data_IF_065601580444
#
_entry.id   IF_065601580444
#
_cell.length_a   1.000
_cell.length_b   1.000
_cell.length_c   1.000
_cell.angle_alpha   90.00
_cell.angle_beta   90.00
_cell.angle_gamma   90.00
#
_symmetry.space_group_name_H-M   'P 1'
#
loop_
_entity.id
_entity.type
_entity.pdbx_description
1 polymer ?
#
# COMPACT_ATOMS: atom_id res chain seq x y z
N UNK A 1 -11.72 51.44 25.35
CA UNK A 1 -12.43 50.35 25.00
C UNK A 1 -12.39 50.52 23.49
N UNK A 2 -11.94 50.88 22.44
CA UNK A 2 -11.96 51.02 20.90
C UNK A 2 -10.85 49.93 20.79
N UNK A 3 -9.35 50.30 21.23
CA UNK A 3 -8.78 48.90 20.88
C UNK A 3 -9.13 47.76 21.50
N UNK A 4 -9.82 47.26 22.35
CA UNK A 4 -10.57 46.19 22.59
C UNK A 4 -10.89 45.32 21.56
N UNK A 5 -12.31 46.35 21.83
CA UNK A 5 -13.36 46.19 20.42
C UNK A 5 -12.57 46.25 18.77
N UNK A 6 -11.42 46.71 18.88
CA UNK A 6 -10.57 46.41 17.50
C UNK A 6 -10.25 45.18 17.80
N UNK A 7 -9.52 44.57 18.63
CA UNK A 7 -8.97 42.85 18.65
C UNK A 7 -10.06 42.11 18.91
N UNK A 8 -11.12 42.56 19.32
CA UNK A 8 -12.09 41.32 19.27
C UNK A 8 -12.71 41.53 18.04
N UNK A 9 -12.47 42.41 17.19
CA UNK A 9 -13.28 41.97 15.82
C UNK A 9 -12.30 41.34 14.71
N UNK A 10 -11.06 41.58 14.76
CA UNK A 10 -9.72 41.05 14.33
C UNK A 10 -9.57 39.80 14.50
N UNK A 11 -9.78 39.29 15.44
CA UNK A 11 -9.56 37.49 16.26
C UNK A 11 -11.49 37.13 15.69
N UNK A 12 -12.33 37.61 15.87
CA UNK A 12 -13.02 37.08 15.69
C UNK A 12 -13.66 36.85 13.82
N UNK A 13 -12.72 38.17 13.17
CA UNK A 13 -12.69 37.58 11.50
C UNK A 13 -11.98 36.75 10.79
N UNK A 14 -10.31 36.35 11.85
CA UNK A 14 -9.46 35.57 11.70
C UNK A 14 -10.58 34.45 12.04
N UNK A 15 -10.70 34.12 12.90
CA UNK A 15 -11.44 33.11 13.20
C UNK A 15 -12.21 32.36 12.50
N UNK A 16 -13.52 32.79 12.32
CA UNK A 16 -14.63 32.83 10.97
C UNK A 16 -13.77 32.70 9.66
N UNK A 17 -12.43 32.95 9.47
CA UNK A 17 -12.04 32.60 8.17
C UNK A 17 -11.04 31.60 8.04
N UNK A 18 -11.09 31.01 9.31
CA UNK A 18 -9.57 29.74 9.78
C UNK A 18 -11.03 28.81 9.88
N UNK A 19 -12.37 28.46 10.28
CA UNK A 19 -13.06 28.00 10.17
C UNK A 19 -14.06 27.19 8.97
N UNK A 20 -13.77 28.58 7.73
CA UNK A 20 -14.30 28.57 6.94
C UNK A 20 -13.39 27.89 6.01
N UNK A 21 -12.20 27.63 6.42
CA UNK A 21 -10.68 27.34 5.71
C UNK A 21 -10.92 28.33 4.49
N UNK A 22 -10.95 29.57 4.81
CA UNK A 22 -10.94 30.77 3.55
C UNK A 22 -9.37 30.61 2.81
N UNK A 23 -9.10 30.84 1.53
CA UNK A 23 -8.08 30.72 0.97
C UNK A 23 -6.97 31.84 1.34
N UNK A 24 -6.09 32.09 1.23
CA UNK A 24 -5.11 33.28 1.67
C UNK A 24 -5.03 34.11 1.00
N UNK A 25 -5.69 34.78 0.03
CA UNK A 25 -6.25 35.67 -0.53
C UNK A 25 -7.50 36.72 0.25
N UNK A 26 -8.05 36.04 0.92
CA UNK A 26 -9.19 36.25 1.69
C UNK A 26 -8.78 36.87 3.12
N UNK A 27 -7.33 35.92 3.61
CA UNK A 27 -6.54 36.46 4.68
C UNK A 27 -6.22 38.07 4.70
N UNK A 28 -5.23 38.18 3.15
CA UNK A 28 -4.60 39.31 2.78
C UNK A 28 -5.72 40.17 2.80
N UNK A 29 -7.21 39.98 2.16
CA UNK A 29 -7.80 41.72 2.31
C UNK A 29 -8.51 41.25 3.38
N UNK A 30 -8.91 40.49 4.45
CA UNK A 30 -9.04 40.95 5.65
C UNK A 30 -8.16 41.73 6.76
N UNK A 31 -7.23 41.07 6.55
CA UNK A 31 -6.00 41.88 7.01
C UNK A 31 -5.77 43.30 6.46
N UNK A 32 -5.41 43.28 5.02
CA UNK A 32 -5.50 44.65 4.83
C UNK A 32 -6.57 45.56 5.53
N UNK A 33 -7.58 45.28 4.91
CA UNK A 33 -8.97 46.18 5.80
C UNK A 33 -8.94 46.34 7.73
N UNK A 34 -8.41 45.74 8.02
CA UNK A 34 -8.05 45.58 9.64
C UNK A 34 -7.29 46.88 9.87
N UNK A 35 -6.09 46.34 9.12
CA UNK A 35 -5.13 47.49 9.05
C UNK A 35 -5.15 48.86 8.81
N UNK A 36 -6.11 48.78 7.60
CA UNK A 36 -6.30 50.60 7.29
C UNK A 36 -7.31 51.41 8.53
N UNK A 37 -8.24 50.34 8.88
CA UNK A 37 -9.37 50.31 9.86
C UNK A 37 -8.48 50.52 11.55
N UNK A 38 -7.39 50.50 11.79
CA UNK A 38 -6.36 50.38 12.60
C UNK A 38 -6.01 51.58 12.70
N UNK A 39 -5.27 52.13 11.44
CA UNK A 39 -4.73 53.53 11.66
C UNK A 39 -5.44 54.44 11.39
N UNK A 40 -7.23 54.36 10.75
CA UNK A 40 -7.99 55.12 10.73
C UNK A 40 -8.27 55.74 12.06
N UNK A 41 -8.91 55.17 13.22
CA UNK A 41 -9.44 54.69 14.07
C UNK A 41 -8.33 55.40 15.35
N UNK A 42 -8.99 56.32 16.22
CA UNK A 42 -8.21 56.91 17.50
C UNK A 42 -8.09 55.91 18.29
N UNK A 43 -7.33 54.82 18.19
CA UNK A 43 -7.71 53.91 19.27
C UNK A 43 -7.32 53.74 20.76
N UNK A 44 -6.41 54.58 20.97
CA UNK A 44 -5.67 54.70 22.34
C UNK A 44 -5.04 56.50 22.67
N UNK A 45 -4.76 56.69 23.43
CA UNK A 45 -4.32 58.03 24.15
C UNK A 45 -2.61 57.75 24.27
N UNK A 46 -2.25 56.32 23.66
CA UNK A 46 -0.82 55.75 23.82
C UNK A 46 -0.33 56.13 22.46
N UNK A 47 0.40 56.91 21.92
CA UNK A 47 0.90 56.40 20.26
C UNK A 47 1.41 55.67 19.95
N UNK A 48 2.67 54.87 20.87
CA UNK A 48 3.58 53.78 20.44
C UNK A 48 3.04 52.42 20.08
N UNK A 49 2.13 52.20 21.38
CA UNK A 49 0.73 51.20 21.10
C UNK A 49 0.16 51.09 19.91
N UNK A 50 -0.32 52.13 19.52
CA UNK A 50 -1.53 52.36 18.18
C UNK A 50 -0.69 52.07 16.83
N UNK A 51 0.78 52.50 16.56
CA UNK A 51 1.10 52.16 15.67
C UNK A 51 1.67 50.81 14.78
N UNK A 52 2.01 49.61 16.43
CA UNK A 52 2.88 48.59 15.79
C UNK A 52 1.80 47.48 15.55
N UNK A 53 0.34 48.02 16.03
CA UNK A 53 -0.62 46.01 15.97
C UNK A 53 -1.42 46.38 14.47
N UNK A 54 -1.34 47.95 13.94
CA UNK A 54 -1.96 47.76 12.69
C UNK A 54 -1.03 47.41 11.50
N UNK A 55 0.51 47.58 12.05
CA UNK A 55 1.30 47.48 10.92
C UNK A 55 1.65 45.80 10.87
N UNK A 56 1.67 45.22 12.61
CA UNK A 56 1.34 43.43 12.39
C UNK A 56 0.75 43.20 11.32
N UNK A 57 -0.14 43.74 11.75
CA UNK A 57 -1.84 42.82 10.93
C UNK A 57 -1.66 43.45 9.12
N UNK A 58 -0.52 44.20 8.95
CA UNK A 58 -0.72 44.98 7.32
C UNK A 58 1.15 43.98 7.29
N UNK A 59 1.61 43.25 8.07
CA UNK A 59 2.96 42.80 7.24
C UNK A 59 2.20 41.23 6.98
N UNK A 60 1.04 40.77 8.02
CA UNK A 60 0.70 39.05 7.91
C UNK A 60 -0.55 39.41 6.36
N UNK A 61 -1.15 40.61 5.96
CA UNK A 61 -1.37 41.00 4.68
C UNK A 61 -0.99 40.43 3.79
N UNK A 62 0.64 40.87 3.41
CA UNK A 62 1.98 41.66 2.67
C UNK A 62 1.86 39.99 2.54
N UNK A 63 2.27 39.19 3.74
CA UNK A 63 2.51 37.74 3.81
C UNK A 63 1.49 37.16 3.13
N UNK A 64 0.52 36.87 3.22
CA UNK A 64 -0.92 36.19 2.65
C UNK A 64 -1.03 36.56 1.27
N UNK A 65 -0.71 37.71 0.91
CA UNK A 65 -0.94 38.52 -0.41
C UNK A 65 0.17 37.23 -1.39
N UNK A 66 1.51 37.60 -0.79
CA UNK A 66 2.59 37.25 -1.43
C UNK A 66 2.73 35.25 -1.55
N UNK A 67 2.05 34.91 -0.34
CA UNK A 67 1.93 33.43 -0.54
C UNK A 67 0.59 32.70 -0.98
N UNK A 68 0.04 33.97 -1.54
CA UNK A 68 -1.59 33.48 -2.47
C UNK A 68 -1.28 33.58 -3.80
N UNK A 69 0.30 34.12 -4.46
CA UNK A 69 0.38 33.71 -5.69
C UNK A 69 1.50 32.64 -5.89
N UNK A 70 0.91 31.53 -6.52
CA UNK A 70 1.53 30.33 -6.63
C UNK A 70 3.44 30.24 -6.99
N UNK A 71 3.99 31.06 -7.62
CA UNK A 71 5.30 31.21 -8.18
C UNK A 71 5.84 31.83 -6.72
N UNK A 72 5.43 33.06 -6.82
CA UNK A 72 6.03 33.17 -5.10
C UNK A 72 6.08 32.70 -4.17
N UNK A 73 5.02 31.50 -3.99
CA UNK A 73 4.61 30.69 -2.39
C UNK A 73 5.75 29.30 -2.95
N UNK A 74 6.07 29.39 -4.36
CA UNK A 74 7.07 28.04 -4.64
C UNK A 74 8.85 28.44 -4.41
N UNK A 75 8.95 29.58 -4.85
CA UNK A 75 10.06 30.29 -4.71
C UNK A 75 10.93 30.18 -3.54
N UNK A 76 9.42 31.16 -2.52
CA UNK A 76 9.84 31.68 -1.50
C UNK A 76 10.24 30.67 0.26
N UNK A 77 8.85 29.74 0.06
CA UNK A 77 8.87 28.54 0.81
C UNK A 77 8.86 27.22 0.57
N UNK A 78 7.85 26.79 -0.96
CA UNK A 78 8.17 25.57 -0.99
C UNK A 78 9.44 24.63 -1.57
N UNK A 79 9.94 25.46 -2.65
CA UNK A 79 11.38 24.95 -2.90
C UNK A 79 12.45 24.60 -2.33
N UNK A 80 12.13 25.67 -1.36
CA UNK A 80 13.41 25.51 -0.22
C UNK A 80 13.30 24.93 0.74
N UNK A 81 12.22 25.00 1.22
CA UNK A 81 11.64 23.47 2.48
C UNK A 81 11.77 22.21 1.94
N UNK A 82 11.58 22.16 0.23
CA UNK A 82 11.54 20.66 -0.41
C UNK A 82 12.67 20.20 -0.43
N UNK A 83 14.03 21.48 -0.82
CA UNK A 83 15.02 20.94 -1.21
C UNK A 83 15.54 20.76 0.31
N UNK A 84 15.53 21.24 0.99
CA UNK A 84 15.75 21.21 2.70
C UNK A 84 15.15 19.55 2.95
N UNK A 85 14.31 19.20 3.09
CA UNK A 85 13.52 17.82 3.37
C UNK A 85 14.24 16.41 2.60
N UNK A 86 14.46 17.06 1.22
CA UNK A 86 14.90 16.10 0.33
C UNK A 86 16.86 15.55 1.02
N UNK A 87 17.20 16.69 1.08
CA UNK A 87 18.45 16.78 1.80
C UNK A 87 18.75 15.34 2.94
N UNK A 88 17.50 15.21 3.64
CA UNK A 88 18.05 14.48 4.63
C UNK A 88 16.93 13.30 4.54
N UNK A 89 16.06 12.92 3.81
CA UNK A 89 15.65 11.67 3.35
C UNK A 89 16.79 10.71 2.75
N UNK A 90 16.73 8.99 3.42
CA UNK A 90 17.23 8.45 2.82
C UNK A 90 17.21 8.16 1.37
N UNK A 91 18.39 7.38 1.22
CA UNK A 91 18.11 7.56 -0.40
C UNK A 91 17.43 5.80 -0.69
N UNK A 92 16.52 6.27 -1.67
CA UNK A 92 15.90 5.50 -2.67
C UNK A 92 16.85 4.25 -2.70
N UNK A 93 16.66 2.93 -2.67
CA UNK A 93 17.37 2.04 -3.09
C UNK A 93 17.06 1.37 -4.29
N UNK A 94 17.85 0.43 -4.93
CA UNK A 94 17.88 0.13 -6.52
C UNK A 94 16.41 -0.43 -7.12
N UNK A 95 15.85 -1.42 -6.15
CA UNK A 95 14.40 -2.00 -6.07
C UNK A 95 13.64 -0.97 -5.75
N UNK A 96 13.70 0.30 -5.18
CA UNK A 96 12.69 1.05 -4.98
C UNK A 96 12.36 2.11 -6.39
N UNK A 97 13.77 2.11 -6.54
CA UNK A 97 13.93 2.96 -7.64
C UNK A 97 13.51 2.45 -9.28
N UNK A 98 13.68 1.27 -9.24
CA UNK A 98 13.35 0.44 -10.56
C UNK A 98 11.97 0.33 -10.48
N UNK A 99 10.67 0.13 -9.41
CA UNK A 99 9.31 0.79 -8.82
C UNK A 99 9.31 1.66 -9.32
N UNK A 100 9.91 2.69 -8.93
CA UNK A 100 9.39 4.10 -9.47
C UNK A 100 9.24 4.75 -11.09
N UNK A 101 10.37 3.81 -11.55
CA UNK A 101 10.83 4.19 -13.30
C UNK A 101 10.07 3.01 -13.64
N UNK A 102 9.54 1.99 -13.21
CA UNK A 102 8.42 0.98 -14.04
C UNK A 102 7.07 2.14 -13.95
N UNK A 103 6.77 3.17 -12.75
CA UNK A 103 6.15 4.14 -13.43
C UNK A 103 4.51 4.36 -13.26
N UNK A 104 3.88 3.65 -13.34
CA UNK A 104 1.96 3.48 -12.98
C UNK A 104 2.31 3.77 -12.09
N UNK A 105 1.55 4.70 -11.29
CA UNK A 105 1.02 5.02 -10.02
C UNK A 105 -0.44 4.71 -9.82
N UNK A 106 -1.24 4.74 -10.74
CA UNK A 106 -2.40 4.23 -11.34
C UNK A 106 -3.20 5.83 -10.53
N UNK A 107 -4.96 5.69 -10.21
CA UNK A 107 -4.96 6.38 -9.72
C UNK A 107 -4.66 7.15 -7.60
N UNK A 108 -3.81 5.98 -7.24
CA UNK A 108 -3.72 6.66 -6.12
C UNK A 108 -2.20 8.31 -6.03
N UNK A 109 -2.03 8.45 -7.20
CA UNK A 109 -1.47 9.91 -7.37
C UNK A 109 -2.35 10.97 -7.30
N UNK A 110 -3.39 10.59 -7.82
CA UNK A 110 -4.89 11.32 -7.66
C UNK A 110 -5.13 11.77 -6.40
N UNK A 111 -5.13 10.71 -5.26
CA UNK A 111 -5.41 10.70 -4.21
C UNK A 111 -4.66 12.14 -3.52
N UNK A 112 -3.35 11.84 -3.32
CA UNK A 112 -2.01 12.55 -2.93
C UNK A 112 -2.13 13.81 -3.32
N UNK A 113 -2.72 13.87 -4.46
CA UNK A 113 -2.32 15.75 -5.05
C UNK A 113 -3.44 16.16 -3.86
N UNK A 114 -4.44 15.92 -2.97
CA UNK A 114 -5.55 16.23 -2.39
C UNK A 114 -6.50 16.92 -3.42
N UNK A 115 -6.18 17.22 -4.53
CA UNK A 115 -7.25 17.43 -5.48
C UNK A 115 -7.85 16.21 -6.90
N UNK A 116 -8.38 14.91 -6.35
CA UNK A 116 -8.47 14.01 -6.90
C UNK A 116 -9.08 14.27 -8.34
N UNK A 117 -9.65 13.62 -9.54
CA UNK A 117 -10.09 13.73 -10.82
C UNK A 117 -11.01 12.86 -10.78
N UNK A 118 -11.88 12.53 -10.21
CA UNK A 118 -13.10 11.60 -9.72
C UNK A 118 -13.68 11.54 -10.74
N UNK A 119 -13.16 11.98 -12.34
CA UNK A 119 -13.90 11.28 -13.61
C UNK A 119 -12.33 10.46 -14.25
N UNK A 120 -11.62 10.85 -13.97
CA UNK A 120 -10.43 8.98 -14.16
C UNK A 120 -10.79 8.04 -13.77
N UNK A 121 -11.33 8.37 -12.33
CA UNK A 121 -11.55 7.14 -11.73
C UNK A 121 -13.37 6.71 -12.12
N UNK A 122 -14.01 7.16 -12.68
CA UNK A 122 -15.15 7.21 -13.05
C UNK A 122 -15.06 6.50 -14.50
N UNK A 123 -14.08 6.76 -15.11
CA UNK A 123 -13.55 6.59 -16.56
C UNK A 123 -13.29 5.27 -16.47
N UNK A 124 -12.77 4.83 -15.41
CA UNK A 124 -12.01 2.97 -15.44
C UNK A 124 -13.51 2.11 -16.05
N UNK A 125 -12.97 1.31 -16.72
CA UNK A 125 -14.17 -0.04 -17.02
C UNK A 125 -14.30 -0.67 -16.17
N UNK A 126 -15.62 -1.05 -15.79
CA UNK A 126 -16.18 -2.00 -15.00
C UNK A 126 -15.63 -3.38 -15.11
N UNK A 127 -15.33 -3.86 -14.00
CA UNK A 127 -14.81 -5.21 -13.80
C UNK A 127 -16.18 -6.37 -15.06
N UNK A 128 -15.75 -7.02 -16.09
CA UNK A 128 -16.17 -7.76 -16.69
C UNK A 128 -16.08 -9.45 -16.63
N UNK A 129 -16.33 -9.59 -16.13
CA UNK A 129 -16.19 -11.26 -15.73
C UNK A 129 -16.58 -12.14 -17.37
N UNK A 130 -16.01 -13.34 -16.94
CA UNK A 130 -15.74 -14.83 -18.24
C UNK A 130 -17.09 -15.17 -17.76
N UNK A 131 -17.62 -16.08 -18.51
CA UNK A 131 -18.98 -16.33 -17.99
C UNK A 131 -18.83 -18.04 -17.11
N UNK A 132 -17.50 -18.17 -17.39
CA UNK A 132 -16.88 -19.12 -16.80
C UNK A 132 -16.17 -18.82 -15.27
N UNK A 133 -15.55 -17.35 -15.08
CA UNK A 133 -15.62 -17.00 -13.74
C UNK A 133 -16.56 -16.62 -12.98
N UNK A 134 -18.47 -15.84 -13.66
CA UNK A 134 -19.12 -15.81 -12.95
C UNK A 134 -20.14 -17.24 -12.57
N UNK A 135 -19.66 -18.18 -13.56
CA UNK A 135 -20.41 -19.20 -12.86
C UNK A 135 -19.67 -20.11 -11.50
N UNK A 136 -18.57 -19.62 -11.13
CA UNK A 136 -18.06 -19.92 -10.27
C UNK A 136 -17.84 -18.86 -9.05
N UNK A 137 -17.72 -17.85 -9.13
CA UNK A 137 -18.64 -17.07 -8.18
C UNK A 137 -19.68 -17.09 -7.62
N UNK A 138 -21.12 -17.50 -8.66
CA UNK A 138 -22.47 -17.65 -7.91
C UNK A 138 -22.15 -18.90 -7.82
N UNK A 139 -21.79 -20.02 -8.08
CA UNK A 139 -21.77 -21.13 -7.83
C UNK A 139 -20.84 -22.10 -6.69
N UNK A 140 -19.97 -22.39 -6.70
CA UNK A 140 -18.50 -22.44 -5.74
C UNK A 140 -17.91 -21.81 -4.77
N UNK A 141 -18.06 -20.77 -5.22
CA UNK A 141 -18.02 -19.84 -3.95
C UNK A 141 -19.12 -19.24 -3.28
N UNK A 142 -20.30 -19.38 -3.42
CA UNK A 142 -21.33 -19.70 -2.74
C UNK A 142 -21.82 -20.95 -1.49
N UNK A 143 -21.19 -21.91 -2.61
CA UNK A 143 -21.36 -23.30 -1.06
C UNK A 143 -20.03 -22.94 -0.27
N UNK A 144 -19.02 -22.95 -0.94
CA UNK A 144 -18.04 -22.62 -0.08
C UNK A 144 -18.03 -21.34 1.08
N UNK A 145 -18.72 -20.07 1.06
CA UNK A 145 -19.46 -19.77 1.82
C UNK A 145 -20.26 -20.13 2.79
N UNK A 146 -21.21 -20.99 1.82
CA UNK A 146 -22.40 -21.38 2.92
C UNK A 146 -21.57 -22.42 3.74
N UNK A 147 -20.52 -23.19 4.19
CA UNK A 147 -20.09 -24.15 4.81
C UNK A 147 -19.54 -23.81 5.79
N UNK A 148 -19.04 -21.88 5.68
CA UNK A 148 -18.63 -21.39 7.13
C UNK A 148 -19.29 -20.84 8.09
N UNK A 149 -18.72 -21.46 9.06
CA UNK A 149 -19.44 -21.19 10.77
C UNK A 149 -17.96 -20.12 11.16
N UNK A 150 -18.06 -18.82 11.02
CA UNK A 150 -16.74 -17.86 11.38
C UNK A 150 -16.75 -17.88 12.94
N UNK A 151 -17.77 -18.05 13.82
CA UNK A 151 -17.83 -18.36 15.08
C UNK A 151 -17.26 -19.21 15.58
N UNK A 152 -17.94 -20.41 14.61
CA UNK A 152 -17.62 -22.13 15.08
C UNK A 152 -16.04 -22.17 15.18
N UNK A 153 -15.30 -21.36 14.16
CA UNK A 153 -14.26 -21.61 13.59
C UNK A 153 -13.10 -21.24 14.45
N UNK A 154 -13.79 -19.81 15.26
CA UNK A 154 -12.89 -19.02 15.55
C UNK A 154 -12.67 -19.30 17.39
N UNK A 155 -13.44 -19.80 18.02
CA UNK A 155 -14.44 -19.74 19.31
C UNK A 155 -14.61 -21.65 19.43
N UNK A 156 -14.42 -22.39 18.81
CA UNK A 156 -14.15 -24.01 18.97
C UNK A 156 -13.76 -24.42 18.40
N UNK A 157 -13.35 -24.43 17.15
CA UNK A 157 -12.38 -25.43 16.48
C UNK A 157 -10.86 -25.21 16.11
N UNK A 158 -10.93 -23.55 16.61
CA UNK A 158 -9.50 -23.02 16.15
C UNK A 158 -8.76 -22.96 14.90
N UNK A 159 -8.93 -23.62 14.45
CA UNK A 159 -8.68 -23.71 12.40
C UNK A 159 -9.64 -23.86 11.57
N UNK A 160 -9.44 -24.20 10.72
CA UNK A 160 -10.70 -24.25 8.98
C UNK A 160 -10.31 -25.86 9.00
N UNK A 161 -12.00 -25.87 9.05
CA UNK A 161 -11.75 -27.71 9.29
C UNK A 161 -11.63 -28.15 7.92
N UNK A 162 -11.57 -29.50 7.65
CA UNK A 162 -10.88 -30.32 6.80
C UNK A 162 -11.87 -30.15 5.92
N UNK A 163 -13.34 -30.48 6.06
CA UNK A 163 -14.21 -30.22 4.72
C UNK A 163 -13.94 -29.37 4.07
N UNK A 164 -13.46 -27.73 4.27
CA UNK A 164 -13.23 -26.79 3.77
C UNK A 164 -12.09 -26.77 3.39
N UNK A 165 -11.34 -26.90 3.31
CA UNK A 165 -9.85 -27.78 2.92
C UNK A 165 -10.34 -29.12 1.31
N UNK A 166 -11.09 -29.65 1.94
CA UNK A 166 -11.39 -30.46 0.75
C UNK A 166 -12.09 -29.84 -0.36
N UNK A 167 -12.88 -29.20 0.09
CA UNK A 167 -13.64 -28.30 -0.86
C UNK A 167 -13.00 -27.52 -1.88
N UNK A 168 -11.90 -26.35 -1.37
CA UNK A 168 -11.29 -25.66 -1.90
C UNK A 168 -10.42 -26.60 -2.71
N UNK A 169 -9.69 -27.40 -2.48
CA UNK A 169 -8.89 -28.57 -3.26
C UNK A 169 -9.66 -28.50 -4.76
N UNK A 170 -10.55 -29.72 -4.38
CA UNK A 170 -11.50 -30.38 -5.14
C UNK A 170 -11.89 -29.40 -6.33
N UNK A 171 -12.50 -28.01 -6.03
CA UNK A 171 -12.67 -27.06 -6.46
C UNK A 171 -11.99 -26.15 -7.45
N UNK A 172 -10.40 -26.28 -6.84
CA UNK A 172 -9.76 -25.36 -7.59
C UNK A 172 -9.46 -24.13 -7.21
N UNK A 173 -10.12 -24.19 -6.03
CA UNK A 173 -9.77 -22.55 -5.16
C UNK A 173 -8.28 -22.16 -5.05
N UNK A 174 -6.96 -22.82 -4.85
CA UNK A 174 -6.02 -22.76 -4.62
C UNK A 174 -4.93 -23.14 -5.97
N UNK A 175 -5.46 -22.84 -7.15
CA UNK A 175 -5.28 -22.74 -8.39
C UNK A 175 -5.49 -21.82 -9.41
N UNK A 176 -6.56 -20.72 -8.89
CA UNK A 176 -6.99 -19.67 -10.11
C UNK A 176 -6.67 -19.24 -10.73
N UNK A 177 -5.51 -18.69 -10.09
CA UNK A 177 -4.35 -18.05 -11.19
C UNK A 177 -3.32 -18.71 -12.32
N UNK A 178 -3.28 -20.03 -11.80
CA UNK A 178 -2.73 -20.75 -12.61
C UNK A 178 -2.98 -21.12 -13.68
N UNK A 179 -2.39 -21.10 -14.75
CA UNK A 179 -3.15 -21.54 -16.35
C UNK A 179 -3.84 -22.73 -16.41
N UNK A 180 -4.74 -22.80 -17.08
CA UNK A 180 -5.28 -24.16 -17.54
C UNK A 180 -4.27 -25.18 -17.90
N UNK A 181 -3.67 -25.02 -18.42
CA UNK A 181 -1.92 -25.16 -19.27
C UNK A 181 -1.15 -26.19 -18.23
N UNK A 182 -0.84 -26.07 -16.89
CA UNK A 182 -0.58 -26.10 -15.57
C UNK A 182 -1.85 -27.01 -14.71
N UNK A 183 -2.72 -27.37 -15.63
CA UNK A 183 -3.98 -27.74 -14.18
C UNK A 183 -4.66 -26.60 -13.36
N UNK A 184 -4.72 -25.21 -13.68
CA UNK A 184 -5.43 -24.36 -12.87
C UNK A 184 -6.79 -24.37 -13.82
N UNK A 185 -7.16 -22.92 -13.16
CA UNK A 185 -8.21 -22.19 -13.55
C UNK A 185 -8.18 -20.79 -14.56
N UNK A 186 -6.96 -20.64 -14.57
CA UNK A 186 -6.76 -19.46 -15.08
C UNK A 186 -7.44 -18.31 -15.54
N UNK A 187 -7.98 -17.66 -14.57
CA UNK A 187 -8.50 -16.63 -13.96
C UNK A 187 -8.39 -15.71 -13.95
N UNK A 188 -9.11 -14.29 -13.96
CA UNK A 188 -8.52 -12.89 -14.27
C UNK A 188 -8.11 -12.90 -12.56
N UNK A 189 -7.28 -11.94 -12.45
CA UNK A 189 -6.98 -10.83 -11.24
C UNK A 189 -8.68 -10.39 -10.94
N UNK A 190 -9.05 -10.04 -11.47
CA UNK A 190 -10.47 -9.34 -11.13
C UNK A 190 -11.14 -10.20 -10.41
N UNK A 191 -11.39 -11.07 -11.29
CA UNK A 191 -12.17 -12.82 -10.66
C UNK A 191 -11.87 -12.89 -9.19
N UNK A 192 -10.69 -13.02 -9.20
CA UNK A 192 -9.71 -13.55 -8.00
C UNK A 192 -10.31 -12.53 -6.65
N UNK A 193 -10.23 -11.23 -7.22
CA UNK A 193 -10.51 -9.82 -6.41
C UNK A 193 -12.20 -10.11 -5.88
N UNK A 194 -12.72 -10.61 -6.66
CA UNK A 194 -14.24 -10.77 -6.41
C UNK A 194 -14.55 -12.14 -5.29
N UNK A 195 -13.91 -12.98 -5.30
CA UNK A 195 -14.29 -14.25 -4.94
C UNK A 195 -13.41 -14.13 -3.38
N UNK A 196 -12.05 -13.53 -3.25
CA UNK A 196 -11.40 -13.28 -2.25
C UNK A 196 -12.72 -12.25 -1.24
N UNK A 197 -12.94 -11.30 -1.65
CA UNK A 197 -13.43 -10.20 -1.85
C UNK A 197 -15.42 -10.84 -0.79
N UNK A 198 -15.91 -12.26 -1.66
CA UNK A 198 -17.00 -13.04 -1.04
C UNK A 198 -16.67 -13.51 0.25
N UNK A 199 -15.45 -14.63 0.21
CA UNK A 199 -15.23 -15.17 1.06
C UNK A 199 -14.81 -14.50 2.28
N UNK A 200 -13.96 -13.65 2.38
CA UNK A 200 -13.78 -12.63 3.65
C UNK A 200 -15.06 -11.96 4.05
N UNK A 201 -15.51 -11.47 3.38
CA UNK A 201 -17.70 -10.97 3.71
C UNK A 201 -17.65 -12.08 4.77
N UNK A 202 -17.67 -13.61 4.60
CA UNK A 202 -18.41 -14.42 5.39
C UNK A 202 -17.27 -15.17 6.41
N UNK A 203 -15.82 -15.14 6.08
CA UNK A 203 -14.80 -15.33 7.29
C UNK A 203 -13.39 -15.40 6.59
N UNK A 204 -12.96 -14.13 7.37
CA UNK A 204 -11.73 -13.60 7.34
C UNK A 204 -10.64 -14.50 7.50
N UNK A 205 -10.93 -15.56 8.36
CA UNK A 205 -9.46 -16.87 8.74
C UNK A 205 -9.53 -17.47 7.49
N UNK A 206 -11.15 -17.68 6.54
CA UNK A 206 -10.99 -18.99 5.57
C UNK A 206 -10.79 -18.19 4.20
N UNK A 207 -10.96 -17.22 4.47
CA UNK A 207 -9.97 -16.59 3.66
C UNK A 207 -8.35 -16.81 2.72
N UNK A 208 -7.91 -16.86 3.88
CA UNK A 208 -6.57 -17.16 3.49
C UNK A 208 -6.25 -18.96 2.83
N UNK A 209 -6.81 -19.71 2.94
CA UNK A 209 -6.78 -20.62 2.58
C UNK A 209 -6.55 -20.48 0.71
N UNK A 210 -7.43 -19.58 0.91
CA UNK A 210 -7.66 -19.18 -0.63
C UNK A 210 -6.93 -18.14 -1.17
N UNK A 211 -6.44 -17.11 -0.75
CA UNK A 211 -6.05 -16.20 -0.86
C UNK A 211 -4.40 -16.19 -1.11
N UNK A 212 -3.85 -16.86 -0.01
CA UNK A 212 -2.50 -17.20 -0.18
C UNK A 212 -1.76 -17.80 -1.14
N UNK A 213 -2.52 -19.39 -1.60
CA UNK A 213 -2.16 -19.55 -2.72
C UNK A 213 -2.31 -18.92 -4.08
N UNK A 214 -2.88 -17.95 -4.33
CA UNK A 214 -3.54 -17.08 -5.50
C UNK A 214 -2.68 -15.65 -5.07
N UNK A 215 -1.56 -15.55 -4.27
CA UNK A 215 -1.15 -13.83 -4.30
C UNK A 215 0.30 -14.31 -4.41
N UNK A 216 1.20 -13.34 -4.52
CA UNK A 216 2.73 -13.30 -4.20
C UNK A 216 2.96 -14.78 -4.10
N UNK A 217 2.77 -16.02 -4.59
CA UNK A 217 3.46 -17.07 -3.83
C UNK A 217 3.92 -18.12 -4.76
N UNK A 218 4.34 -19.31 -4.64
CA UNK A 218 5.50 -20.13 -5.28
C UNK A 218 4.46 -20.16 -6.67
N UNK A 219 3.41 -20.44 -6.23
CA UNK A 219 2.45 -20.31 -7.67
C UNK A 219 2.67 -19.35 -9.13
N UNK A 220 2.51 -18.27 -8.79
CA UNK A 220 2.55 -16.91 -9.75
C UNK A 220 4.01 -16.28 -10.04
N UNK A 221 5.04 -17.39 -8.82
CA UNK A 221 6.61 -17.02 -9.24
C UNK A 221 6.82 -17.99 -10.34
N UNK A 222 6.74 -19.51 -10.10
CA UNK A 222 6.91 -20.48 -10.91
C UNK A 222 6.42 -20.40 -12.25
N UNK A 223 4.82 -19.91 -12.33
CA UNK A 223 4.39 -19.84 -14.00
C UNK A 223 5.35 -18.63 -14.39
N UNK A 224 5.33 -17.54 -14.05
CA UNK A 224 6.57 -16.12 -14.97
C UNK A 224 7.47 -16.50 -14.83
N UNK A 225 8.47 -17.32 -14.01
CA UNK A 225 9.68 -16.92 -13.97
C UNK A 225 10.14 -18.42 -14.00
N UNK A 226 9.42 -19.61 -13.13
CA UNK A 226 10.00 -21.22 -13.33
C UNK A 226 10.47 -21.62 -14.84
N UNK A 227 11.70 -22.99 -14.58
CA UNK A 227 12.31 -23.49 -15.61
C UNK A 227 10.81 -24.36 -15.98
N UNK A 228 11.18 -24.90 -17.24
CA UNK A 228 10.34 -25.68 -18.13
C UNK A 228 10.34 -27.06 -16.91
N UNK A 229 11.02 -27.30 -16.64
CA UNK A 229 11.49 -28.56 -15.31
C UNK A 229 10.46 -27.94 -13.99
N UNK A 230 10.69 -26.72 -13.59
CA UNK A 230 9.84 -26.68 -12.16
C UNK A 230 8.68 -26.40 -12.50
N UNK A 231 8.47 -26.03 -13.05
CA UNK A 231 6.82 -25.83 -13.39
C UNK A 231 6.11 -27.21 -14.01
N UNK A 232 6.66 -28.20 -14.29
CA UNK A 232 6.18 -29.58 -14.62
C UNK A 232 6.40 -29.76 -12.98
N UNK A 233 7.09 -29.86 -12.46
CA UNK A 233 7.39 -30.47 -10.92
C UNK A 233 6.28 -29.80 -10.01
N UNK A 234 5.85 -28.32 -10.00
CA UNK A 234 5.06 -28.57 -8.63
C UNK A 234 3.82 -27.46 -9.20
N UNK A 235 3.70 -27.19 -10.40
CA UNK A 235 2.46 -26.25 -10.90
C UNK A 235 1.00 -27.30 -10.70
N UNK A 236 1.09 -28.36 -11.16
CA UNK A 236 0.11 -29.00 -11.14
C UNK A 236 -0.54 -29.77 -9.70
N UNK A 237 0.85 -29.91 -8.96
CA UNK A 237 -0.06 -29.85 -7.32
C UNK A 237 -0.13 -28.80 -6.32
N UNK A 238 0.39 -27.76 -7.20
CA UNK A 238 -0.04 -26.36 -6.25
C UNK A 238 -1.31 -25.97 -6.90
N UNK A 239 -2.31 -26.22 -8.33
CA UNK A 239 -3.27 -25.82 -8.87
C UNK A 239 -4.69 -26.85 -8.28
N UNK A 240 -3.89 -28.46 -8.23
CA UNK A 240 -4.67 -28.84 -7.42
C UNK A 240 -4.87 -29.38 -5.88
N UNK A 241 -3.80 -28.24 -5.33
CA UNK A 241 -3.91 -27.97 -3.49
C UNK A 241 -3.71 -29.38 -3.21
N UNK A 242 -2.59 -30.66 -4.09
CA UNK A 242 -1.61 -31.36 -2.84
C UNK A 242 -0.55 -30.97 -2.16
N UNK A 243 0.01 -29.78 -3.39
CA UNK A 243 0.76 -28.81 -2.50
C UNK A 243 0.16 -27.67 -2.21
N UNK A 244 0.24 -27.33 -0.74
CA UNK A 244 0.29 -25.85 -0.31
C UNK A 244 1.36 -25.22 -0.18
N UNK A 245 1.13 -23.40 -0.66
CA UNK A 245 2.44 -23.03 -0.78
C UNK A 245 2.41 -22.21 0.07
N UNK A 246 3.30 -21.76 0.80
CA UNK A 246 3.49 -20.37 1.79
C UNK A 246 4.26 -19.59 1.25
N UNK A 247 4.45 -17.95 1.40
CA UNK A 247 5.34 -17.23 0.88
C UNK A 247 5.91 -16.41 2.40
N UNK A 248 7.47 -16.92 2.72
CA UNK A 248 8.36 -16.81 3.58
C UNK A 248 9.32 -15.64 3.47
N UNK A 249 8.61 -14.08 3.42
CA UNK A 249 9.02 -12.80 3.48
C UNK A 249 9.53 -12.01 4.41
N UNK A 250 8.78 -12.16 5.52
CA UNK A 250 8.60 -11.28 6.79
C UNK A 250 9.56 -11.38 7.35
N UNK A 251 10.51 -11.12 7.80
CA UNK A 251 11.40 -11.52 9.19
C UNK A 251 11.70 -10.63 10.32
N UNK A 252 12.06 -10.86 11.55
CA UNK A 252 12.62 -9.89 12.55
C UNK A 252 12.62 -8.30 12.69
N UNK A 253 13.35 -8.13 11.29
CA UNK A 253 13.57 -6.91 11.11
C UNK A 253 13.25 -5.95 9.85
N UNK A 254 12.33 -6.86 9.24
CA UNK A 254 12.00 -6.68 7.56
C UNK A 254 10.13 -7.03 7.51
N UNK A 255 9.27 -6.11 7.56
CA UNK A 255 8.25 -6.58 7.64
C UNK A 255 8.02 -6.10 5.92
N UNK A 256 6.64 -4.39 6.55
CA UNK A 256 6.69 -3.46 5.04
C UNK A 256 7.97 -3.08 4.25
N UNK A 257 8.88 -3.18 4.83
CA UNK A 257 10.10 -2.62 4.55
C UNK A 257 10.71 -4.07 3.96
N UNK A 258 10.24 -4.80 2.98
CA UNK A 258 11.10 -5.80 2.31
C UNK A 258 12.59 -6.18 2.35
N UNK A 259 12.74 -4.69 1.65
CA UNK A 259 14.14 -4.52 1.21
C UNK A 259 14.71 -4.60 2.36
N UNK A 260 15.03 -4.54 3.74
CA UNK A 260 15.74 -4.59 4.80
C UNK A 260 15.79 -6.16 5.58
N UNK A 261 15.26 -6.94 4.64
CA UNK A 261 15.89 -8.76 4.81
C UNK A 261 17.46 -8.54 5.39
N UNK A 262 17.52 -9.53 6.28
CA UNK A 262 19.10 -10.01 6.43
C UNK A 262 19.09 -10.91 6.40
N UNK A 263 18.14 -12.21 5.74
CA UNK A 263 18.63 -13.14 5.06
C UNK A 263 19.27 -13.12 3.86
N UNK A 264 20.32 -14.51 4.09
CA UNK A 264 21.11 -14.41 2.84
C UNK A 264 21.25 -15.88 2.39
N UNK A 265 21.76 -16.11 1.15
CA UNK A 265 22.22 -17.45 0.65
C UNK A 265 23.43 -17.24 -0.12
N UNK A 266 24.27 -17.52 0.09
CA UNK A 266 25.73 -17.84 -0.53
C UNK A 266 25.97 -19.12 -1.71
N UNK A 267 26.08 -18.82 -3.10
CA UNK A 267 26.50 -19.72 -3.78
C UNK A 267 27.64 -20.52 -3.23
N UNK A 268 28.18 -21.73 -3.58
CA UNK A 268 29.20 -22.46 -3.10
C UNK A 268 28.72 -24.05 -3.69
N UNK A 269 30.07 -24.38 -3.32
CA UNK A 269 30.46 -26.08 -3.36
C UNK A 269 30.70 -26.40 -2.12
N UNK A 270 29.68 -27.86 -2.11
CA UNK A 270 29.58 -28.45 -0.96
C UNK A 270 29.42 -30.03 -1.16
N UNK A 271 29.24 -30.75 -0.16
CA UNK A 271 29.20 -32.32 -0.07
C UNK A 271 27.47 -32.41 -0.06
N UNK A 272 26.57 -33.10 -0.70
CA UNK A 272 25.30 -33.35 -0.90
C UNK A 272 25.01 -34.60 -1.29
N UNK A 273 24.66 -35.67 -0.48
CA UNK A 273 24.28 -37.23 -0.37
C UNK A 273 25.92 -37.64 -1.23
N UNK A 274 27.08 -37.07 -0.43
CA UNK A 274 28.09 -38.02 -0.78
C UNK A 274 28.80 -37.62 -1.99
N UNK A 275 28.10 -36.54 -3.02
CA UNK A 275 28.87 -36.06 -4.03
C UNK A 275 29.20 -34.31 -3.83
N UNK A 276 30.11 -34.07 -4.68
CA UNK A 276 30.29 -31.98 -4.59
C UNK A 276 29.46 -31.85 -5.44
N UNK A 277 28.72 -31.11 -4.98
CA UNK A 277 27.48 -30.12 -5.64
C UNK A 277 27.44 -28.80 -5.52
N UNK A 278 27.11 -28.08 -6.85
CA UNK A 278 26.80 -26.64 -6.13
C UNK A 278 25.65 -26.62 -5.86
N UNK A 279 25.46 -25.62 -4.60
CA UNK A 279 24.49 -25.35 -4.13
C UNK A 279 24.34 -23.63 -3.50
N UNK A 280 23.51 -23.51 -2.72
CA UNK A 280 23.32 -22.23 -2.00
C UNK A 280 23.20 -22.45 -0.45
N UNK A 281 24.14 -22.02 0.51
CA UNK A 281 24.28 -22.00 1.52
C UNK A 281 23.02 -21.18 2.43
N UNK A 282 22.31 -21.42 2.82
CA UNK A 282 21.37 -20.16 3.49
C UNK A 282 21.07 -20.39 4.83
N UNK A 283 21.08 -18.98 5.37
CA UNK A 283 21.01 -18.09 7.02
C UNK A 283 19.92 -17.50 6.27
N UNK A 284 19.08 -17.50 7.37
CA UNK A 284 17.35 -17.08 7.42
C UNK A 284 16.96 -17.14 8.56
N UNK A 285 15.97 -16.27 9.07
CA UNK A 285 14.96 -16.04 9.94
C UNK A 285 13.76 -15.30 9.55
N UNK A 286 12.71 -16.45 9.48
CA UNK A 286 11.44 -16.07 9.30
C UNK A 286 10.23 -15.75 10.35
N UNK A 287 9.30 -14.88 10.55
CA UNK A 287 7.71 -15.21 11.19
C UNK A 287 6.65 -14.46 10.88
N UNK A 288 5.52 -15.08 11.28
CA UNK A 288 4.09 -14.92 11.12
C UNK A 288 3.85 -15.23 9.05
N UNK A 289 4.17 -16.32 9.26
CA UNK A 289 4.20 -17.00 7.71
C UNK A 289 2.76 -17.64 7.89
N UNK A 290 1.84 -17.04 6.81
CA UNK A 290 0.64 -17.20 6.84
C UNK A 290 0.23 -18.49 6.26
N UNK A 291 -0.19 -19.53 6.62
CA UNK A 291 -0.67 -20.90 6.18
C UNK A 291 1.24 -21.67 6.40
N UNK A 292 2.20 -21.60 6.84
CA UNK A 292 3.42 -22.12 7.45
C UNK A 292 3.07 -23.62 7.50
N UNK A 293 2.54 -23.60 9.15
CA UNK A 293 2.13 -24.98 9.79
C UNK A 293 1.48 -25.84 8.66
N UNK A 294 0.63 -25.37 7.43
CA UNK A 294 0.08 -26.05 6.59
C UNK A 294 0.89 -26.14 5.37
N UNK A 295 1.81 -25.49 5.02
CA UNK A 295 2.59 -25.58 4.00
C UNK A 295 3.20 -26.92 3.26
N UNK A 296 2.92 -27.26 2.25
CA UNK A 296 3.90 -28.45 1.51
C UNK A 296 4.97 -27.69 0.93
N UNK A 297 4.77 -26.67 0.22
CA UNK A 297 6.00 -25.95 -0.54
C UNK A 297 6.02 -24.60 0.24
N UNK A 298 7.55 -23.92 0.46
CA UNK A 298 7.94 -22.78 0.95
C UNK A 298 8.32 -22.15 -0.02
N UNK A 299 8.24 -20.95 -0.52
CA UNK A 299 8.54 -19.85 -1.32
C UNK A 299 9.62 -18.86 -0.14
N UNK A 300 11.20 -18.79 -0.66
CA UNK A 300 11.80 -18.29 0.61
C UNK A 300 12.75 -17.10 0.05
N UNK A 301 12.13 -15.57 0.61
CA UNK A 301 12.79 -14.66 0.08
C UNK A 301 14.11 -14.37 0.71
N UNK A 302 15.48 -14.08 -0.18
CA UNK A 302 16.67 -13.84 0.50
C UNK A 302 17.53 -12.66 -0.49
N UNK A 303 18.22 -12.47 -0.05
CA UNK A 303 19.35 -12.17 -0.65
C UNK A 303 20.34 -12.97 -1.18
N UNK A 304 21.14 -13.49 -2.58
CA UNK A 304 21.30 -14.23 -3.32
C UNK A 304 23.24 -13.78 -3.32
N UNK A 305 24.43 -13.83 -2.78
CA UNK A 305 25.46 -13.48 -3.28
C UNK A 305 26.25 -14.81 -3.59
N UNK A 306 27.02 -14.71 -4.96
CA UNK A 306 27.79 -15.29 -5.51
C UNK A 306 29.43 -14.90 -5.98
N UNK A 307 29.50 -15.08 -5.10
CA UNK A 307 31.30 -14.04 -4.45
C UNK A 307 32.34 -14.47 -5.82
N UNK A 308 32.02 -15.63 -5.77
CA UNK A 308 33.05 -17.02 -6.86
C UNK A 308 32.77 -16.94 -8.23
N UNK A 309 31.27 -16.27 -8.57
CA UNK A 309 30.78 -16.34 -9.65
C UNK A 309 30.82 -17.41 -10.44
N UNK A 310 30.17 -18.38 -9.65
CA UNK A 310 29.52 -19.99 -9.83
C UNK A 310 28.41 -20.38 -10.92
N UNK A 311 27.84 -19.35 -10.71
CA UNK A 311 26.56 -19.31 -11.34
C UNK A 311 26.75 -18.69 -12.99
N UNK A 312 27.96 -17.95 -13.62
CA UNK A 312 28.32 -17.69 -14.41
C UNK A 312 27.53 -16.06 -14.49
#
# INVERSE_FOLDING_TARGET
>A
MGTLLYLALSLAGAFVLAIKRAPLWLWAIAAAIATYLGIQSPLSSDPAALSVLPLLIGLVAVVCAALSIPALRQMILTRPAFNGIRAVLPRVSDTEQQALDAGTIGFDAELFSGRPDWEKLRSVPGIVLTDEEKAFLDGPTEEFCAMLDDWQIRHHENEIPERVWDYAKNKGFLGMLISKEHGGLGFSAQAQSLILGKIASRSPDAVTIVMVPNSLGPGELLEKYGTDAQKEQYLDGLAKGREVPCFSLTGPTSGSDAATMRDVGYVERGMHEGKETLGIRLSWEKRYITLGPKATLMGLAFYLFDPDNLLG
#
